data_IF_179181312658
#
_entry.id   IF_179181312658
#
_cell.length_a   1.000
_cell.length_b   1.000
_cell.length_c   1.000
_cell.angle_alpha   90.00
_cell.angle_beta   90.00
_cell.angle_gamma   90.00
#
_symmetry.space_group_name_H-M   'P 1'
#
loop_
_entity.id
_entity.type
_entity.pdbx_description
1 polymer ?
#
# COMPACT_ATOMS: atom_id res chain seq x y z
N UNK A 1 -17.83 23.59 22.65
CA UNK A 1 -18.45 24.06 21.81
C UNK A 1 -18.03 24.38 20.81
N UNK A 2 -17.71 25.45 20.27
CA UNK A 2 -17.07 26.33 18.97
C UNK A 2 -15.77 25.94 18.75
N UNK A 3 -14.88 25.73 20.20
CA UNK A 3 -13.20 25.77 19.92
C UNK A 3 -13.06 24.34 19.31
N UNK A 4 -14.05 23.49 20.36
CA UNK A 4 -14.03 21.69 19.67
C UNK A 4 -13.84 21.22 17.97
N UNK A 5 -15.64 21.81 17.43
CA UNK A 5 -15.76 21.87 16.12
C UNK A 5 -14.74 22.37 15.18
N UNK A 6 -13.88 23.44 16.06
CA UNK A 6 -13.02 24.49 15.00
C UNK A 6 -11.62 23.22 14.59
N UNK A 7 -11.33 22.58 15.69
CA UNK A 7 -10.07 21.64 16.20
C UNK A 7 -10.67 20.45 15.51
N UNK A 8 -11.63 19.71 15.39
CA UNK A 8 -12.11 18.75 14.72
C UNK A 8 -11.95 19.08 13.08
N UNK A 9 -12.33 19.62 12.46
CA UNK A 9 -12.46 20.70 11.14
C UNK A 9 -11.10 20.44 10.69
N UNK A 10 -10.33 21.72 11.44
CA UNK A 10 -8.96 21.06 11.17
C UNK A 10 -8.15 19.82 10.90
N UNK A 11 -8.72 19.10 11.92
CA UNK A 11 -7.85 18.05 11.71
C UNK A 11 -8.40 17.24 10.38
N UNK A 12 -9.40 17.20 10.03
CA UNK A 12 -10.09 16.71 9.30
C UNK A 12 -9.60 17.30 7.64
N UNK A 13 -9.30 18.50 7.52
CA UNK A 13 -8.62 19.37 6.09
C UNK A 13 -7.57 18.94 6.29
N UNK A 14 -6.38 18.95 7.39
CA UNK A 14 -5.11 18.69 7.65
C UNK A 14 -4.74 16.88 6.94
N UNK A 15 -5.69 15.81 7.46
CA UNK A 15 -5.88 14.52 6.88
C UNK A 15 -6.24 14.41 5.86
N UNK A 16 -6.78 15.16 4.98
CA UNK A 16 -7.51 15.01 3.89
C UNK A 16 -6.21 15.96 2.68
N UNK A 17 -5.77 16.70 3.18
CA UNK A 17 -4.72 17.28 2.90
C UNK A 17 -3.06 16.55 2.51
N UNK A 18 -2.80 16.20 3.80
CA UNK A 18 -1.95 14.81 3.36
C UNK A 18 -2.60 13.63 2.81
N UNK A 19 -3.03 12.83 2.76
CA UNK A 19 -3.86 12.05 1.96
C UNK A 19 -3.88 12.71 0.10
N UNK A 20 -4.72 14.10 0.60
CA UNK A 20 -4.15 14.29 -1.43
C UNK A 20 -2.57 14.29 -1.81
N UNK A 21 -1.54 15.03 -1.20
CA UNK A 21 0.12 15.17 -1.32
C UNK A 21 0.27 13.51 -1.41
N UNK A 22 -0.10 13.09 -0.99
CA UNK A 22 0.38 11.51 -0.85
C UNK A 22 -0.06 10.93 -2.08
N UNK A 23 -0.97 10.84 -2.36
CA UNK A 23 -1.59 10.91 -3.63
C UNK A 23 -1.01 11.40 -4.79
N UNK A 24 -0.70 12.45 -4.94
CA UNK A 24 0.08 13.60 -5.56
C UNK A 24 1.74 12.77 -6.12
N UNK A 25 2.09 13.06 -5.10
CA UNK A 25 3.31 12.12 -5.17
C UNK A 25 3.58 10.83 -5.58
N UNK A 26 2.26 10.01 -5.23
CA UNK A 26 2.57 8.54 -5.94
C UNK A 26 2.37 8.77 -7.48
N UNK A 27 0.91 9.81 -7.99
CA UNK A 27 0.95 9.99 -9.67
C UNK A 27 2.13 10.64 -9.39
N UNK A 28 2.99 11.09 -9.42
CA UNK A 28 4.55 12.20 -9.76
C UNK A 28 4.94 10.79 -9.63
N UNK A 29 5.71 10.15 -9.06
CA UNK A 29 6.26 8.75 -9.13
C UNK A 29 5.99 7.91 -10.00
N UNK A 30 4.77 7.79 -10.49
CA UNK A 30 4.21 6.62 -11.59
C UNK A 30 4.51 7.26 -12.64
N UNK A 31 4.03 8.65 -13.25
CA UNK A 31 4.72 9.28 -14.36
C UNK A 31 6.00 9.38 -14.41
N UNK A 32 7.24 9.30 -13.45
CA UNK A 32 8.44 9.74 -13.35
C UNK A 32 9.19 8.31 -14.04
N UNK A 33 8.21 7.69 -13.52
CA UNK A 33 9.18 6.40 -13.50
C UNK A 33 8.57 5.01 -13.86
N UNK A 34 7.06 4.96 -14.44
CA UNK A 34 6.57 3.92 -15.04
C UNK A 34 6.48 4.30 -17.11
N UNK A 35 6.74 5.90 -16.88
CA UNK A 35 6.96 6.32 -17.99
C UNK A 35 8.48 6.01 -18.97
N UNK A 36 9.15 6.43 -17.47
CA UNK A 36 11.02 6.16 -18.23
C UNK A 36 11.15 4.28 -18.53
N UNK A 37 11.00 3.75 -19.48
CA UNK A 37 10.99 2.35 -19.05
C UNK A 37 12.58 2.23 -19.13
N UNK A 38 13.41 3.26 -19.42
CA UNK A 38 15.01 2.73 -18.57
C UNK A 38 15.37 2.90 -17.54
N UNK A 39 14.00 2.85 -16.63
CA UNK A 39 14.78 3.72 -14.96
C UNK A 39 14.30 2.31 -14.70
N UNK A 40 15.37 1.63 -13.87
CA UNK A 40 14.61 0.11 -13.04
C UNK A 40 13.84 1.03 -11.69
N UNK A 41 13.06 0.51 -11.60
CA UNK A 41 11.89 0.75 -10.32
C UNK A 41 11.17 -0.60 -9.77
N UNK A 42 11.81 -1.77 -10.28
CA UNK A 42 11.46 -3.32 -9.65
C UNK A 42 12.17 -3.00 -8.19
N UNK A 43 13.35 -2.44 -7.73
CA UNK A 43 13.84 -2.04 -6.37
C UNK A 43 13.50 -1.42 -5.80
N UNK A 44 12.10 -0.41 -6.06
CA UNK A 44 11.35 0.69 -5.05
C UNK A 44 10.11 -0.42 -5.13
N UNK A 45 9.43 -1.29 -5.91
CA UNK A 45 8.18 -2.41 -5.42
C UNK A 45 8.76 -3.66 -5.00
N UNK A 46 10.19 -3.80 -4.77
CA UNK A 46 10.67 -5.09 -3.81
C UNK A 46 10.74 -4.15 -2.78
N UNK A 47 11.03 -3.34 -2.40
CA UNK A 47 11.24 -2.76 -0.85
C UNK A 47 9.98 -2.48 -0.29
N UNK A 48 8.72 -2.02 -1.60
CA UNK A 48 7.17 -2.24 -0.88
C UNK A 48 6.87 -3.30 -0.31
N UNK A 49 7.38 -4.80 -1.75
CA UNK A 49 6.78 -5.15 -0.71
C UNK A 49 7.15 -5.95 0.35
N UNK A 50 8.55 -6.25 0.44
CA UNK A 50 9.32 -6.33 2.10
C UNK A 50 8.50 -5.60 3.24
N UNK A 51 8.76 -4.20 3.00
CA UNK A 51 7.97 -3.24 4.32
C UNK A 51 6.54 -3.67 4.71
N UNK A 52 5.49 -4.05 3.48
CA UNK A 52 4.13 -4.92 3.71
C UNK A 52 4.03 -6.06 4.33
N UNK A 53 5.27 -6.89 3.95
CA UNK A 53 5.03 -8.19 4.30
C UNK A 53 5.43 -8.55 5.77
N UNK A 54 6.05 -7.47 6.40
CA UNK A 54 7.06 -6.90 7.51
C UNK A 54 6.15 -6.57 8.83
N UNK A 55 5.43 -5.69 8.03
CA UNK A 55 3.62 -4.68 8.75
C UNK A 55 2.79 -5.93 9.05
N UNK A 56 2.47 -6.77 7.85
CA UNK A 56 1.87 -7.67 7.83
C UNK A 56 2.06 -9.16 8.91
N UNK A 57 3.19 -9.22 9.57
CA UNK A 57 3.78 -10.22 10.26
C UNK A 57 3.82 -9.57 11.37
N UNK A 58 4.29 -8.05 11.64
CA UNK A 58 3.71 -7.55 13.00
C UNK A 58 2.46 -7.49 13.71
N UNK A 59 1.56 -7.42 12.59
CA UNK A 59 0.30 -6.95 12.63
C UNK A 59 -0.13 -8.05 13.80
N UNK A 60 -0.01 -9.57 12.63
CA UNK A 60 -0.24 -10.66 13.50
C UNK A 60 -0.02 -10.98 14.97
N UNK A 61 1.63 -10.99 15.04
CA UNK A 61 2.12 -10.99 15.73
C UNK A 61 1.66 -10.24 17.00
N UNK A 62 1.09 -8.75 17.04
CA UNK A 62 0.46 -7.65 18.18
C UNK A 62 -0.90 -8.76 18.26
N UNK A 63 -1.38 -8.73 17.30
CA UNK A 63 -2.78 -9.26 17.63
C UNK A 63 -2.96 -10.51 18.94
N UNK A 64 -2.00 -11.49 18.62
CA UNK A 64 -1.56 -12.61 19.80
C UNK A 64 -1.49 -11.94 21.22
N UNK A 65 -0.86 -10.94 21.10
CA UNK A 65 -0.67 -10.52 22.60
C UNK A 65 -2.30 -9.59 23.48
N UNK A 66 -3.80 -9.53 22.82
CA UNK A 66 -4.88 -9.09 23.27
C UNK A 66 -5.41 -10.74 23.63
N UNK A 67 -6.23 -10.39 24.57
CA UNK A 67 -7.21 -11.26 24.84
C UNK A 67 -8.52 -11.33 24.44
N UNK A 68 -8.78 -12.30 23.54
CA UNK A 68 -10.19 -12.54 23.11
C UNK A 68 -11.72 -12.69 23.75
N UNK A 69 -10.95 -12.90 24.91
CA UNK A 69 -12.44 -12.98 26.01
C UNK A 69 -12.55 -11.86 26.47
N UNK A 70 -11.99 -10.57 26.29
CA UNK A 70 -12.48 -9.15 26.42
C UNK A 70 -13.01 -8.24 25.27
N UNK A 71 -14.02 -8.01 25.05
CA UNK A 71 -14.93 -7.34 24.21
C UNK A 71 -14.43 -6.22 23.49
N UNK A 72 -13.46 -5.42 23.73
CA UNK A 72 -12.88 -4.13 23.56
C UNK A 72 -11.51 -4.69 22.91
N UNK A 73 -10.49 -5.86 23.63
CA UNK A 73 -9.65 -6.36 22.95
C UNK A 73 -10.02 -6.98 21.95
N UNK A 74 -11.06 -8.13 21.59
CA UNK A 74 -11.77 -8.77 20.79
C UNK A 74 -11.46 -7.82 19.69
N UNK A 75 -12.45 -6.46 19.54
CA UNK A 75 -12.32 -5.60 18.28
C UNK A 75 -11.10 -5.38 17.90
N UNK A 76 -9.88 -5.28 18.90
CA UNK A 76 -8.70 -4.57 18.68
C UNK A 76 -7.75 -5.78 17.34
N UNK A 77 -8.23 -7.14 17.98
CA UNK A 77 -7.49 -8.23 17.64
C UNK A 77 -8.53 -8.52 15.69
N UNK A 78 -8.98 -8.24 15.89
CA UNK A 78 -9.98 -8.63 14.69
C UNK A 78 -9.47 -7.19 13.56
N UNK A 79 -9.52 -5.95 14.19
CA UNK A 79 -8.84 -4.88 13.17
C UNK A 79 -7.27 -5.04 12.67
N UNK A 80 -6.78 -5.70 13.40
CA UNK A 80 -5.06 -6.02 13.24
C UNK A 80 -4.97 -7.18 12.26
N UNK A 81 -5.94 -7.98 12.39
CA UNK A 81 -6.22 -8.88 11.47
C UNK A 81 -6.51 -8.39 10.05
N UNK A 82 -7.54 -7.56 9.92
CA UNK A 82 -8.24 -6.95 8.68
C UNK A 82 -6.67 -6.41 8.15
N UNK A 83 -6.23 -5.47 9.25
CA UNK A 83 -4.61 -4.44 8.61
C UNK A 83 -3.56 -5.47 7.97
N UNK A 84 -3.70 -6.65 8.59
CA UNK A 84 -2.45 -7.81 8.06
C UNK A 84 -2.73 -8.02 7.02
N UNK A 85 -3.86 -8.50 6.32
CA UNK A 85 -4.40 -8.96 4.71
C UNK A 85 -4.81 -8.17 4.07
N UNK A 86 -4.89 -6.64 4.66
CA UNK A 86 -4.56 -5.84 3.59
C UNK A 86 -3.14 -5.34 3.01
N UNK A 87 -2.15 -5.53 4.20
CA UNK A 87 -1.11 -5.36 3.89
C UNK A 87 -0.30 -6.28 3.31
N UNK A 88 -0.59 -8.06 3.26
CA UNK A 88 -0.37 -8.74 2.12
C UNK A 88 -0.87 -8.04 0.98
N UNK A 89 -2.05 -7.56 0.68
CA UNK A 89 -2.83 -7.86 -0.38
C UNK A 89 -1.85 -6.78 -0.90
N UNK A 90 -1.32 -5.66 -0.26
CA UNK A 90 -0.61 -4.49 -0.92
C UNK A 90 0.63 -5.14 -1.27
N UNK A 91 1.48 -5.98 -0.44
CA UNK A 91 2.42 -6.63 -0.79
C UNK A 91 2.61 -7.15 -1.85
N UNK A 92 1.35 -8.17 -2.08
CA UNK A 92 1.04 -9.07 -3.70
C UNK A 92 1.09 -7.82 -4.90
N UNK A 93 0.24 -6.44 -4.66
CA UNK A 93 0.24 -5.97 -5.60
C UNK A 93 1.47 -5.37 -5.87
N UNK A 94 2.52 -5.18 -5.12
CA UNK A 94 3.52 -4.49 -5.67
C UNK A 94 4.36 -5.47 -6.11
N UNK A 95 5.00 -6.81 -5.58
CA UNK A 95 5.50 -7.65 -6.59
C UNK A 95 4.46 -7.71 -7.97
N UNK A 96 3.58 -7.69 -8.01
CA UNK A 96 2.84 -7.82 -9.55
C UNK A 96 3.07 -6.52 -10.22
N UNK A 97 3.30 -5.56 -9.69
CA UNK A 97 3.34 -4.30 -10.32
C UNK A 97 5.20 -4.58 -10.76
N UNK A 98 5.65 -5.32 -9.85
CA UNK A 98 7.47 -5.03 -10.28
C UNK A 98 7.66 -6.28 -11.72
N UNK A 99 6.66 -7.75 -11.52
CA UNK A 99 6.90 -8.43 -12.38
C UNK A 99 6.21 -8.11 -13.49
N UNK A 100 5.19 -7.07 -13.79
CA UNK A 100 4.64 -6.76 -15.13
C UNK A 100 5.47 -5.78 -15.98
N UNK A 101 6.30 -5.11 -15.15
CA UNK A 101 7.73 -4.09 -15.58
C UNK A 101 8.83 -4.85 -15.69
N UNK A 102 9.11 -5.69 -15.37
CA UNK A 102 10.44 -6.77 -15.50
C UNK A 102 9.85 -7.51 -16.86
N UNK A 103 8.66 -8.13 -17.00
CA UNK A 103 8.30 -8.66 -18.30
C UNK A 103 8.64 -7.54 -19.54
N UNK A 104 8.03 -6.55 -19.37
CA UNK A 104 8.29 -5.52 -20.34
C UNK A 104 9.51 -4.70 -20.51
N UNK A 105 10.70 -4.84 -19.34
CA UNK A 105 12.23 -4.55 -20.21
C UNK A 105 12.79 -5.67 -20.40
N UNK A 106 12.36 -6.64 -19.90
CA UNK A 106 13.25 -8.19 -19.71
C UNK A 106 12.12 -8.72 -21.01
N UNK A 107 11.56 -8.65 -21.43
CA UNK A 107 10.45 -9.28 -22.67
C UNK A 107 11.18 -9.68 -23.81
N UNK A 108 12.13 -8.79 -24.14
CA UNK A 108 12.79 -9.19 -25.99
C UNK A 108 13.40 -9.75 -25.64
N UNK A 109 14.24 -10.25 -24.47
CA UNK A 109 15.75 -11.00 -24.27
C UNK A 109 15.14 -12.48 -23.67
N UNK A 110 13.86 -12.30 -23.19
CA UNK A 110 13.44 -13.79 -22.47
C UNK A 110 13.22 -15.02 -23.98
N UNK A 111 13.60 -14.10 -25.21
CA UNK A 111 13.26 -15.38 -26.37
C UNK A 111 11.69 -15.41 -27.08
N UNK A 112 11.17 -14.70 -26.47
CA UNK A 112 9.76 -15.29 -27.09
C UNK A 112 9.42 -13.58 -27.54
N UNK A 113 9.56 -13.53 -29.30
CA UNK A 113 8.99 -12.29 -30.08
C UNK A 113 7.38 -12.14 -29.73
N UNK A 114 6.86 -12.18 -28.63
CA UNK A 114 5.55 -12.22 -28.15
C UNK A 114 5.31 -11.04 -27.57
N UNK A 115 6.32 -10.18 -27.41
CA UNK A 115 6.36 -8.62 -26.41
C UNK A 115 6.73 -7.86 -27.39
N UNK A 116 7.71 -7.99 -28.63
CA UNK A 116 8.20 -7.60 -29.72
C UNK A 116 7.03 -6.68 -30.74
N UNK A 117 6.34 -7.57 -31.08
CA UNK A 117 5.55 -7.44 -31.97
C UNK A 117 3.85 -7.10 -31.74
N UNK A 118 3.51 -6.64 -30.69
CA UNK A 118 2.32 -5.60 -30.35
C UNK A 118 2.32 -4.63 -29.44
N UNK A 119 2.93 -3.35 -30.21
CA UNK A 119 2.35 -2.43 -29.41
C UNK A 119 1.47 -2.22 -28.35
N UNK A 120 0.52 -2.56 -28.52
CA UNK A 120 -0.81 -2.97 -27.75
C UNK A 120 -0.34 -3.94 -26.50
N UNK A 121 0.38 -4.93 -26.74
CA UNK A 121 0.48 -5.60 -25.40
C UNK A 121 1.69 -5.08 -24.42
N UNK A 122 2.51 -4.17 -24.94
CA UNK A 122 3.20 -3.22 -24.23
C UNK A 122 2.43 -1.75 -23.43
N UNK A 123 1.16 -1.65 -24.12
CA UNK A 123 -0.21 -0.49 -23.33
C UNK A 123 -0.57 -1.19 -22.26
N UNK A 124 -0.85 -2.55 -22.20
CA UNK A 124 -1.78 -3.08 -21.71
C UNK A 124 -0.31 -3.63 -19.93
N UNK A 125 0.68 -4.08 -20.47
CA UNK A 125 1.12 -4.42 -19.15
C UNK A 125 1.57 -2.82 -18.31
N UNK A 126 2.01 -1.98 -19.55
CA UNK A 126 2.09 -0.49 -18.75
C UNK A 126 0.88 -0.16 -17.79
N UNK A 127 -0.70 0.02 -18.45
CA UNK A 127 -1.82 0.10 -17.84
C UNK A 127 -1.55 -0.86 -16.48
N UNK A 128 -1.55 -2.26 -16.35
CA UNK A 128 -1.51 -3.33 -15.40
C UNK A 128 -0.38 -2.47 -14.77
N UNK A 129 1.15 -2.27 -14.62
CA UNK A 129 1.90 -2.07 -13.62
C UNK A 129 1.40 -0.55 -12.83
N UNK A 130 0.69 0.46 -13.79
CA UNK A 130 0.45 1.69 -12.75
C UNK A 130 -0.83 1.28 -12.18
N UNK A 131 -1.64 0.69 -12.50
CA UNK A 131 -2.83 0.16 -11.98
C UNK A 131 -2.72 -0.52 -10.49
N UNK A 132 -1.89 -1.39 -10.81
CA UNK A 132 -1.39 -2.26 -9.09
C UNK A 132 -0.25 -1.54 -8.57
N UNK A 133 0.38 -0.53 -9.16
CA UNK A 133 1.26 0.07 -8.18
C UNK A 133 0.24 0.99 -7.34
N UNK A 134 -0.74 1.73 -8.03
CA UNK A 134 -1.77 2.41 -7.76
C UNK A 134 -2.47 2.00 -6.17
N UNK A 135 -3.15 0.71 -6.51
CA UNK A 135 -3.46 -0.15 -5.86
C UNK A 135 -2.84 -0.21 -4.73
N UNK A 136 -1.80 -0.98 -4.64
CA UNK A 136 -0.38 -1.04 -3.93
C UNK A 136 -0.35 -0.13 -2.66
N UNK A 137 -0.42 0.97 -3.29
CA UNK A 137 -0.22 2.54 -2.83
C UNK A 137 -1.36 2.71 -1.91
N UNK A 138 -2.59 2.78 -2.62
CA UNK A 138 -3.87 2.76 -1.54
C UNK A 138 -3.86 1.99 -0.59
N UNK A 139 -3.55 1.05 -0.71
CA UNK A 139 -3.54 0.08 0.54
C UNK A 139 -2.76 -0.06 1.37
N UNK A 140 -1.22 0.69 0.97
CA UNK A 140 -0.88 1.04 2.36
C UNK A 140 -0.99 2.38 2.90
N UNK A 141 -1.42 3.19 2.28
CA UNK A 141 -2.18 4.34 3.10
C UNK A 141 -2.97 3.79 4.44
N UNK A 142 -3.82 3.11 3.74
CA UNK A 142 -5.45 2.53 4.53
C UNK A 142 -5.06 1.80 5.66
N UNK A 143 -3.43 0.70 5.14
CA UNK A 143 -3.00 0.33 6.53
C UNK A 143 -2.61 0.76 7.11
N UNK A 144 -1.28 1.75 6.86
CA UNK A 144 -0.40 3.09 7.63
C UNK A 144 -1.54 3.50 9.01
N UNK A 145 -3.11 3.99 8.06
CA UNK A 145 -3.66 5.08 8.82
C UNK A 145 -4.92 4.13 9.78
N UNK A 146 -4.69 3.09 9.84
CA UNK A 146 -5.86 1.87 10.64
C UNK A 146 -4.79 1.69 11.26
N UNK A 147 -3.94 1.25 11.72
CA UNK A 147 -2.39 0.36 12.32
C UNK A 147 -3.05 1.67 13.29
N UNK A 148 -2.37 3.17 13.03
CA UNK A 148 -2.35 4.28 13.83
C UNK A 148 -3.40 4.70 14.95
N UNK A 149 -4.88 4.09 14.19
CA UNK A 149 -6.03 3.68 14.74
C UNK A 149 -5.91 3.15 15.97
N UNK A 150 -5.57 1.92 15.59
CA UNK A 150 -6.03 0.62 16.41
C UNK A 150 -4.57 1.23 17.34
N UNK A 151 -3.34 1.77 17.32
CA UNK A 151 -2.32 1.95 18.46
C UNK A 151 -3.02 2.85 19.28
N UNK A 152 -3.64 3.79 19.17
CA UNK A 152 -4.35 5.43 19.64
C UNK A 152 -5.37 4.34 20.94
N UNK A 153 -6.30 3.07 19.89
CA UNK A 153 -7.08 2.80 21.03
C UNK A 153 -6.17 1.50 22.29
N UNK A 154 -5.20 0.82 21.24
CA UNK A 154 -4.47 -0.25 22.36
C UNK A 154 -4.23 0.58 23.44
N UNK A 155 -3.44 1.74 23.77
CA UNK A 155 -2.81 2.77 24.52
C UNK A 155 -3.79 3.10 25.35
N UNK A 156 -5.11 2.96 24.89
CA UNK A 156 -6.31 3.65 26.09
C UNK A 156 -7.00 2.17 27.34
N UNK A 157 -6.76 0.84 26.73
CA UNK A 157 -6.82 -0.10 27.56
C UNK A 157 -5.64 -0.60 28.19
N UNK A 158 -4.46 -0.08 27.79
CA UNK A 158 -3.35 -0.39 28.99
C UNK A 158 -3.04 0.70 29.57
N UNK A 159 -3.89 2.03 29.98
CA UNK A 159 -3.50 2.79 30.23
C UNK A 159 -4.69 3.01 31.96
#
# INVERSE_FOLDING_TARGET
>A
MKREKFIYNLNIAVTIFVLFLTWLCAAVLVCYYLIDYKKDTIAVSNVGFAAFLALASISFNWAKTFDSSDDQQADIIEKLNLAASKAIMAAICFVGASLAKYIVIKGNEIGHNIISDTEFLKVILYLGCVVTFNVAFSLAVDVITRLGVIYIRALQIFK
#
